data_IF_393094612642
#
_entry.id   IF_393094612642
#
_cell.length_a   1.000
_cell.length_b   1.000
_cell.length_c   1.000
_cell.angle_alpha   90.00
_cell.angle_beta   90.00
_cell.angle_gamma   90.00
#
_symmetry.space_group_name_H-M   'P 1'
#
loop_
_entity.id
_entity.type
_entity.pdbx_description
1 polymer ?
#
# COMPACT_ATOMS: atom_id res chain seq x y z
N UNK A 1 -2.32 -4.52 -33.96
CA UNK A 1 -1.29 -3.38 -34.01
C UNK A 1 0.17 -2.98 -35.10
N UNK A 2 0.18 -2.21 -35.16
CA UNK A 2 1.92 -2.27 -35.94
C UNK A 2 2.57 -2.35 -34.66
N UNK A 3 4.24 -2.36 -34.62
CA UNK A 3 5.28 -2.64 -33.81
C UNK A 3 4.76 -1.13 -32.44
N UNK A 4 4.45 -0.01 -33.27
CA UNK A 4 4.60 1.33 -32.56
C UNK A 4 3.09 1.58 -31.88
N UNK A 5 2.08 0.76 -32.66
CA UNK A 5 0.40 0.69 -31.88
C UNK A 5 0.64 -0.05 -30.36
N UNK A 6 1.84 -1.25 -31.05
CA UNK A 6 1.84 -2.17 -29.27
C UNK A 6 2.27 -1.43 -28.58
N UNK A 7 3.43 -0.81 -28.93
CA UNK A 7 3.88 0.27 -27.63
C UNK A 7 3.31 1.20 -27.03
N UNK A 8 1.89 1.69 -27.86
CA UNK A 8 1.36 2.62 -27.38
C UNK A 8 0.37 2.30 -26.56
N UNK A 9 -0.31 0.90 -26.88
CA UNK A 9 -1.20 0.30 -26.46
C UNK A 9 -0.60 -0.54 -25.05
N UNK A 10 0.82 -0.73 -24.91
CA UNK A 10 0.88 -1.42 -23.75
C UNK A 10 1.37 -0.14 -22.69
N UNK A 11 1.57 1.04 -23.87
CA UNK A 11 1.76 2.31 -22.21
C UNK A 11 0.27 2.46 -22.18
N UNK A 12 -0.75 2.28 -22.28
CA UNK A 12 -2.22 2.81 -22.17
C UNK A 12 -2.70 1.86 -21.03
N UNK A 13 -2.43 0.69 -20.88
CA UNK A 13 -2.58 -0.45 -20.52
C UNK A 13 -1.96 -0.22 -18.76
N UNK A 14 -0.89 -0.13 -19.27
CA UNK A 14 0.39 0.43 -18.06
C UNK A 14 -0.42 1.61 -17.01
N UNK A 15 -0.96 2.54 -18.20
CA UNK A 15 -1.41 3.90 -17.33
C UNK A 15 -2.96 3.42 -16.92
N UNK A 16 -3.71 2.63 -16.48
CA UNK A 16 -4.94 2.58 -16.36
C UNK A 16 -4.45 2.05 -14.64
N UNK A 17 -5.66 3.20 -14.09
CA UNK A 17 -5.67 2.85 -12.83
C UNK A 17 -6.12 1.55 -11.85
N UNK A 18 -5.93 1.16 -10.84
CA UNK A 18 -6.46 0.27 -9.62
C UNK A 18 -8.04 -0.19 -10.57
N UNK A 19 -8.64 1.05 -10.51
CA UNK A 19 -10.04 0.80 -10.74
C UNK A 19 -10.19 0.10 -12.29
N UNK A 20 -9.25 -0.32 -13.07
CA UNK A 20 -9.45 -0.47 -14.95
C UNK A 20 -9.09 1.25 -15.51
N UNK A 21 -9.45 1.95 -15.18
CA UNK A 21 -9.88 3.28 -15.88
C UNK A 21 -8.71 4.11 -16.17
N UNK A 22 -8.64 4.92 -17.28
CA UNK A 22 -7.41 5.93 -17.89
C UNK A 22 -8.04 7.31 -17.36
N UNK A 23 -7.63 7.69 -16.37
CA UNK A 23 -8.07 8.93 -15.47
C UNK A 23 -6.83 10.15 -16.17
N UNK A 24 -5.96 9.44 -16.76
CA UNK A 24 -5.06 10.58 -17.59
C UNK A 24 -5.20 10.95 -18.49
N UNK A 25 -5.33 12.54 -18.49
CA UNK A 25 -5.47 13.30 -19.81
C UNK A 25 -4.47 12.63 -20.88
N UNK A 26 -4.97 12.86 -22.28
CA UNK A 26 -4.48 12.56 -23.60
C UNK A 26 -3.22 13.34 -23.99
N UNK A 27 -3.21 14.77 -23.78
CA UNK A 27 -1.94 15.65 -24.05
C UNK A 27 -1.15 14.54 -22.94
N UNK A 28 -0.82 14.35 -21.87
CA UNK A 28 0.07 14.06 -20.54
C UNK A 28 0.77 12.50 -21.02
N UNK A 29 -0.44 11.94 -21.70
CA UNK A 29 0.06 10.51 -22.07
C UNK A 29 1.27 10.68 -23.72
N UNK A 30 0.56 11.81 -24.57
CA UNK A 30 1.68 11.69 -25.92
C UNK A 30 2.85 12.33 -25.54
N UNK A 31 2.65 13.18 -24.46
CA UNK A 31 4.10 13.95 -23.91
C UNK A 31 5.13 12.92 -23.39
N UNK A 32 4.34 12.04 -23.05
CA UNK A 32 5.19 10.92 -21.69
C UNK A 32 5.97 9.77 -22.79
N UNK A 33 4.85 9.48 -23.82
CA UNK A 33 5.25 8.70 -24.95
C UNK A 33 6.40 9.09 -25.59
N UNK A 34 6.40 10.57 -26.02
CA UNK A 34 7.34 11.77 -26.67
C UNK A 34 8.65 10.99 -25.82
N UNK A 35 8.89 11.57 -24.68
CA UNK A 35 9.69 11.75 -23.55
C UNK A 35 10.64 10.40 -22.94
N UNK A 36 9.70 9.45 -22.78
CA UNK A 36 10.11 8.19 -22.19
C UNK A 36 10.12 7.03 -23.60
N UNK A 37 9.75 7.01 -24.59
CA UNK A 37 9.48 5.90 -25.86
C UNK A 37 9.87 6.58 -26.94
N UNK A 38 10.02 8.13 -27.06
CA UNK A 38 10.44 8.36 -28.15
C UNK A 38 9.50 8.41 -29.56
N UNK A 39 8.04 8.19 -28.94
CA UNK A 39 7.02 7.99 -30.02
C UNK A 39 6.42 9.01 -29.67
N UNK A 40 5.90 9.77 -31.09
CA UNK A 40 5.29 11.06 -31.28
C UNK A 40 4.33 10.39 -32.00
N UNK A 41 3.02 10.89 -31.28
CA UNK A 41 1.35 10.18 -31.87
C UNK A 41 0.66 11.31 -31.40
N UNK A 42 -0.66 11.47 -32.23
CA UNK A 42 -1.49 12.43 -32.28
C UNK A 42 -2.60 11.77 -31.27
N UNK A 43 -3.51 12.87 -30.89
CA UNK A 43 -4.57 12.02 -29.74
C UNK A 43 -5.45 11.37 -30.60
N UNK A 44 -5.60 11.72 -32.20
CA UNK A 44 -7.03 10.63 -33.13
C UNK A 44 -6.36 9.29 -33.40
N UNK A 45 -4.58 9.13 -32.75
CA UNK A 45 -4.44 7.97 -33.23
C UNK A 45 -4.04 6.83 -31.65
N UNK A 46 -4.03 7.80 -30.83
CA UNK A 46 -4.48 7.33 -29.19
C UNK A 46 -5.53 6.87 -29.04
N UNK A 47 -6.97 7.59 -29.34
CA UNK A 47 -8.00 7.05 -29.46
C UNK A 47 -8.61 5.95 -30.00
N UNK A 48 -8.24 5.73 -31.35
CA UNK A 48 -8.56 4.95 -31.89
C UNK A 48 -7.52 3.40 -30.96
N UNK A 49 -6.32 3.40 -30.63
CA UNK A 49 -5.84 2.50 -29.68
C UNK A 49 -6.70 2.22 -29.01
N UNK A 50 -7.01 3.08 -27.77
CA UNK A 50 -7.96 3.24 -26.55
C UNK A 50 -9.06 2.92 -27.02
N UNK A 51 -9.61 2.86 -28.37
CA UNK A 51 -11.42 1.81 -29.17
C UNK A 51 -10.98 0.40 -28.24
N UNK A 52 -9.89 0.34 -29.38
CA UNK A 52 -9.31 -0.92 -29.23
C UNK A 52 -9.45 -1.88 -27.84
N UNK A 53 -8.15 -0.95 -27.21
CA UNK A 53 -8.14 -2.01 -25.48
C UNK A 53 -9.43 -1.75 -25.28
N UNK A 54 -10.56 -0.87 -25.07
CA UNK A 54 -11.98 -0.75 -24.66
C UNK A 54 -12.75 -1.84 -24.44
N UNK A 55 -12.65 -2.54 -25.91
CA UNK A 55 -12.76 -3.62 -26.62
C UNK A 55 -12.70 -5.47 -25.74
N UNK A 56 -11.71 -5.48 -24.46
CA UNK A 56 -10.95 -5.76 -24.29
C UNK A 56 -11.87 -6.62 -22.91
N UNK A 57 -11.31 -7.33 -22.53
CA UNK A 57 -12.34 -7.95 -21.18
C UNK A 57 -11.39 -7.83 -20.09
N UNK A 58 -11.71 -7.38 -18.86
CA UNK A 58 -13.14 -6.91 -18.50
C UNK A 58 -13.56 -5.91 -19.44
N UNK A 59 -15.09 -6.07 -19.68
CA UNK A 59 -16.08 -4.79 -20.46
C UNK A 59 -16.15 -3.61 -19.27
N UNK A 60 -15.50 -2.60 -20.16
CA UNK A 60 -15.09 -0.80 -19.52
C UNK A 60 -14.26 -0.89 -18.66
N UNK A 61 -12.96 -1.50 -19.43
CA UNK A 61 -11.29 -1.68 -19.00
C UNK A 61 -11.25 -0.48 -19.88
N UNK A 62 -9.94 0.38 -19.46
CA UNK A 62 -9.52 1.85 -20.37
C UNK A 62 -10.76 3.07 -20.56
N UNK A 63 -12.05 2.96 -19.80
CA UNK A 63 -12.85 4.03 -20.08
C UNK A 63 -12.30 5.18 -18.92
N UNK A 64 -12.34 6.33 -19.51
CA UNK A 64 -12.16 7.62 -19.21
C UNK A 64 -12.35 8.03 -17.82
N UNK A 65 -13.99 7.37 -17.64
CA UNK A 65 -14.60 8.07 -16.46
C UNK A 65 -15.74 6.87 -15.96
N UNK A 66 -16.56 7.08 -14.98
CA UNK A 66 -16.85 5.87 -14.84
C UNK A 66 -18.88 6.02 -15.48
N UNK A 67 -18.71 7.32 -16.33
CA UNK A 67 -20.51 7.05 -16.78
C UNK A 67 -19.86 6.45 -17.96
N UNK A 68 -18.65 6.62 -18.63
CA UNK A 68 -18.46 5.73 -20.40
C UNK A 68 -17.46 4.46 -19.80
N UNK A 69 -17.34 4.13 -18.65
CA UNK A 69 -17.32 2.52 -18.30
C UNK A 69 -17.94 2.14 -18.39
N UNK A 70 -19.31 2.63 -17.62
CA UNK A 70 -20.69 2.09 -17.51
C UNK A 70 -21.39 1.86 -19.09
N UNK A 71 -21.19 2.62 -19.60
CA UNK A 71 -21.91 3.03 -21.38
C UNK A 71 -21.48 1.85 -22.13
N UNK A 72 -19.71 1.51 -22.27
CA UNK A 72 -18.96 0.27 -22.94
C UNK A 72 -20.03 -0.97 -22.76
N UNK A 73 -19.98 -1.40 -20.95
CA UNK A 73 -20.41 -2.23 -20.58
C UNK A 73 -21.82 -2.65 -21.12
N UNK A 74 -22.76 -1.46 -21.38
CA UNK A 74 -24.38 -1.41 -21.30
C UNK A 74 -24.04 -2.00 -22.99
N UNK A 75 -23.36 -1.49 -23.92
CA UNK A 75 -22.98 -1.71 -25.24
C UNK A 75 -22.85 -2.87 -25.04
N UNK A 76 -22.00 -3.43 -24.42
CA UNK A 76 -21.81 -5.19 -24.99
C UNK A 76 -22.48 -6.20 -24.42
N UNK A 77 -23.65 -5.62 -23.51
CA UNK A 77 -25.07 -6.28 -23.10
C UNK A 77 -25.34 -6.76 -24.52
N UNK A 78 -26.49 -8.36 -24.51
CA UNK A 78 -27.46 -8.92 -25.02
C UNK A 78 -28.31 -7.72 -25.89
N UNK A 79 -28.95 -7.56 -26.83
CA UNK A 79 -29.94 -6.19 -27.13
C UNK A 79 -31.49 -6.45 -26.67
N UNK A 80 -31.81 -5.41 -26.01
CA UNK A 80 -32.90 -5.81 -25.08
C UNK A 80 -33.74 -4.80 -25.35
N UNK A 81 -35.30 -4.72 -25.21
CA UNK A 81 -35.79 -3.57 -24.65
C UNK A 81 -35.45 -2.22 -24.33
N UNK A 82 -35.03 -2.31 -22.89
CA UNK A 82 -34.35 -2.53 -21.86
C UNK A 82 -33.16 -1.09 -22.42
N UNK A 83 -32.25 -1.45 -22.85
CA UNK A 83 -30.91 -1.48 -23.57
C UNK A 83 -30.78 -0.18 -23.77
N UNK A 84 -31.61 0.55 -24.69
CA UNK A 84 -31.55 1.89 -25.08
C UNK A 84 -31.95 2.73 -23.74
N UNK A 85 -33.16 2.74 -22.71
CA UNK A 85 -33.51 3.15 -21.93
C UNK A 85 -32.06 3.19 -20.82
N UNK A 86 -30.88 2.45 -20.54
CA UNK A 86 -30.30 2.35 -20.05
C UNK A 86 -29.13 3.21 -20.43
N UNK A 87 -28.94 3.50 -21.82
CA UNK A 87 -28.01 4.14 -22.21
C UNK A 87 -28.83 5.74 -22.02
N UNK A 88 -30.15 5.72 -22.35
CA UNK A 88 -30.06 6.79 -21.65
C UNK A 88 -30.08 7.90 -20.40
N UNK A 89 -30.61 6.46 -19.85
CA UNK A 89 -29.82 7.01 -18.34
C UNK A 89 -29.09 7.26 -17.94
N UNK A 90 -27.69 6.68 -18.11
CA UNK A 90 -26.53 6.61 -17.80
C UNK A 90 -25.91 7.77 -19.16
N UNK A 91 -26.17 7.83 -19.96
CA UNK A 91 -25.53 9.18 -21.06
C UNK A 91 -25.85 10.38 -20.91
N UNK A 92 -27.44 10.58 -20.23
CA UNK A 92 -27.87 11.72 -20.54
C UNK A 92 -28.46 12.38 -19.39
N UNK A 93 -28.53 11.64 -17.97
CA UNK A 93 -29.29 11.35 -16.95
C UNK A 93 -27.59 10.76 -15.81
N UNK A 94 -26.62 11.05 -15.85
CA UNK A 94 -26.28 10.53 -14.84
C UNK A 94 -26.09 10.73 -13.91
N UNK A 95 -26.04 12.35 -13.83
CA UNK A 95 -25.92 12.85 -12.43
C UNK A 95 -27.44 12.96 -11.32
N UNK A 96 -28.40 13.49 -12.32
CA UNK A 96 -29.69 12.67 -11.05
C UNK A 96 -29.95 11.20 -11.09
N UNK A 97 -29.48 10.19 -12.33
CA UNK A 97 -29.07 8.84 -11.57
C UNK A 97 -27.97 8.94 -10.10
N UNK A 98 -27.48 9.28 -10.33
CA UNK A 98 -26.28 9.80 -9.07
C UNK A 98 -26.51 10.16 -7.87
N UNK A 99 -27.78 10.99 -7.68
CA UNK A 99 -28.79 11.64 -6.87
C UNK A 99 -30.03 10.85 -6.65
N UNK A 100 -29.68 10.26 -7.46
CA UNK A 100 -30.99 9.14 -6.90
C UNK A 100 -32.45 9.59 -7.39
N UNK A 101 -32.69 10.65 -7.86
CA UNK A 101 -33.48 11.52 -8.47
C UNK A 101 -34.31 10.88 -9.63
N UNK A 102 -35.22 10.32 -9.13
CA UNK A 102 -36.52 9.14 -10.48
C UNK A 102 -37.22 10.31 -10.78
N UNK A 103 -37.69 10.71 -10.14
CA UNK A 103 -38.86 11.33 -11.08
C UNK A 103 -38.27 12.86 -11.91
N UNK A 104 -36.99 13.29 -12.40
CA UNK A 104 -36.54 13.89 -13.25
C UNK A 104 -36.11 12.94 -13.76
N UNK A 105 -35.61 12.14 -13.89
CA UNK A 105 -35.00 11.09 -15.21
C UNK A 105 -36.29 10.81 -15.98
N UNK A 106 -37.62 10.05 -15.43
CA UNK A 106 -38.99 9.89 -15.58
C UNK A 106 -39.04 10.98 -16.35
N UNK A 107 -39.19 11.92 -16.11
CA UNK A 107 -40.00 12.84 -16.96
C UNK A 107 -39.02 13.70 -18.03
N UNK A 108 -37.12 13.42 -17.79
CA UNK A 108 -36.48 13.70 -19.18
C UNK A 108 -36.57 13.15 -19.91
N UNK A 109 -37.03 11.60 -20.37
CA UNK A 109 -36.44 10.30 -20.63
C UNK A 109 -38.06 10.01 -21.40
N UNK A 110 -39.18 10.50 -20.42
CA UNK A 110 -40.32 10.45 -21.21
C UNK A 110 -41.04 8.83 -20.93
N UNK A 111 -40.09 7.82 -20.02
CA UNK A 111 -40.61 6.45 -19.59
C UNK A 111 -41.47 6.18 -18.68
N UNK A 112 -41.79 5.14 -18.61
CA UNK A 112 -43.17 4.61 -17.33
C UNK A 112 -42.06 4.38 -16.34
N UNK A 113 -42.84 4.06 -15.05
CA UNK A 113 -42.53 4.35 -13.58
C UNK A 113 -41.56 2.12 -13.61
N UNK A 114 -42.25 1.69 -14.48
CA UNK A 114 -42.09 0.65 -14.41
C UNK A 114 -40.60 -0.14 -15.35
N UNK A 115 -40.75 0.90 -16.69
CA UNK A 115 -39.20 0.61 -17.19
C UNK A 115 -38.13 1.32 -16.66
N UNK A 116 -38.10 2.43 -15.75
CA UNK A 116 -36.95 2.89 -14.79
C UNK A 116 -37.07 1.74 -13.75
N UNK A 117 -37.57 1.07 -12.90
CA UNK A 117 -37.44 0.28 -12.19
C UNK A 117 -36.53 -0.94 -13.15
N UNK A 118 -37.04 -1.53 -13.65
CA UNK A 118 -36.43 -2.65 -14.21
C UNK A 118 -34.94 -2.23 -15.03
N UNK A 119 -34.69 -0.77 -15.70
CA UNK A 119 -33.59 -0.56 -16.10
C UNK A 119 -32.44 -0.06 -14.81
N UNK A 120 -33.35 0.22 -13.79
CA UNK A 120 -32.11 0.44 -12.74
C UNK A 120 -31.63 -0.85 -11.96
N UNK A 121 -32.43 -1.76 -11.67
CA UNK A 121 -32.37 -3.30 -11.44
C UNK A 121 -31.19 -3.61 -12.29
N UNK A 122 -31.29 -3.77 -13.89
CA UNK A 122 -30.13 -4.28 -14.39
C UNK A 122 -29.10 -3.28 -14.21
N UNK A 123 -29.20 -1.56 -14.07
CA UNK A 123 -27.78 -1.00 -14.15
C UNK A 123 -27.39 -1.17 -12.83
N UNK A 124 -27.85 -1.50 -11.70
CA UNK A 124 -27.10 -2.09 -10.24
C UNK A 124 -26.26 -3.63 -10.03
N UNK A 125 -26.19 -4.34 -11.48
CA UNK A 125 -25.76 -5.19 -11.65
C UNK A 125 -24.41 -5.01 -12.50
N UNK A 126 -24.32 -4.05 -12.80
CA UNK A 126 -22.50 -3.54 -13.82
C UNK A 126 -21.74 -3.36 -12.54
N UNK A 127 -20.07 -3.44 -13.42
CA UNK A 127 -19.34 -3.40 -12.35
C UNK A 127 -18.74 -1.90 -12.25
N UNK A 128 -18.37 -0.70 -11.35
CA UNK A 128 -17.99 0.46 -11.72
C UNK A 128 -16.74 0.44 -11.60
N UNK A 129 -16.09 -0.95 -11.30
CA UNK A 129 -14.60 -1.10 -11.10
C UNK A 129 -14.24 -2.12 -12.32
N UNK A 130 -13.78 -2.21 -13.36
CA UNK A 130 -13.64 -3.27 -13.81
C UNK A 130 -12.28 -4.09 -13.55
N UNK A 131 -11.16 -2.84 -13.08
CA UNK A 131 -9.39 -3.25 -13.13
C UNK A 131 -9.74 -4.19 -11.83
N UNK A 132 -10.82 -3.54 -10.53
CA UNK A 132 -10.55 -4.44 -9.38
C UNK A 132 -10.47 -5.81 -9.17
N UNK A 133 -10.94 -6.77 -9.99
CA UNK A 133 -10.94 -8.10 -10.00
C UNK A 133 -9.49 -8.24 -10.88
N UNK A 134 -8.99 -7.61 -11.72
CA UNK A 134 -7.54 -7.94 -12.45
C UNK A 134 -6.92 -7.56 -11.13
N UNK A 135 -6.78 -6.35 -10.20
CA UNK A 135 -6.13 -6.34 -9.17
C UNK A 135 -5.59 -7.33 -8.13
N UNK A 136 -7.02 -8.37 -7.44
CA UNK A 136 -7.16 -9.32 -6.74
C UNK A 136 -6.05 -11.06 -7.80
N UNK A 137 -6.69 -10.97 -8.87
CA UNK A 137 -5.79 -11.86 -9.58
C UNK A 137 -4.13 -11.49 -9.75
N UNK A 138 -3.45 -9.99 -9.46
CA UNK A 138 -2.52 -9.66 -9.69
C UNK A 138 -1.78 -9.71 -8.26
N UNK A 139 -2.23 -11.14 -7.44
CA UNK A 139 -1.52 -10.61 -5.92
C UNK A 139 -1.14 -8.88 -5.38
N UNK A 140 -2.10 -7.95 -5.70
CA UNK A 140 -2.17 -6.66 -4.65
C UNK A 140 -1.72 -7.15 -3.46
N UNK A 141 -0.71 -7.18 -3.53
CA UNK A 141 -0.06 -7.59 -1.57
C UNK A 141 -1.56 -6.57 -0.67
N UNK A 142 -2.16 -7.49 -0.32
CA UNK A 142 -2.78 -7.79 1.02
C UNK A 142 -1.59 -6.98 1.98
N UNK A 143 -1.63 -6.02 2.87
CA UNK A 143 -0.46 -5.91 3.18
C UNK A 143 0.02 -5.96 4.27
N UNK A 144 0.69 -6.70 4.61
CA UNK A 144 0.80 -7.89 5.30
C UNK A 144 1.17 -7.46 6.65
N UNK A 145 0.69 -7.33 7.47
CA UNK A 145 1.15 -6.14 8.41
C UNK A 145 1.90 -6.99 9.39
N UNK A 146 3.53 -6.89 9.27
CA UNK A 146 4.88 -7.56 9.61
C UNK A 146 4.83 -6.74 10.95
N UNK A 147 4.55 -8.06 12.09
CA UNK A 147 4.34 -7.61 13.86
C UNK A 147 5.37 -7.22 14.26
N UNK A 148 5.85 -6.71 15.11
CA UNK A 148 7.06 -6.29 15.71
C UNK A 148 7.60 -7.42 16.75
N UNK A 149 6.51 -7.95 17.36
CA UNK A 149 6.54 -9.10 18.44
C UNK A 149 5.97 -10.50 18.04
N UNK A 150 6.31 -11.30 18.45
CA UNK A 150 5.07 -13.06 18.24
C UNK A 150 5.25 -13.38 20.28
N UNK A 151 4.25 -13.57 20.02
CA UNK A 151 3.60 -14.27 21.23
C UNK A 151 2.87 -15.71 21.01
N UNK A 152 3.24 -16.39 21.90
CA UNK A 152 3.10 -17.75 21.54
C UNK A 152 2.67 -18.34 23.32
N UNK A 153 0.90 -18.90 23.34
CA UNK A 153 1.02 -19.13 24.55
C UNK A 153 0.34 -20.81 24.40
N UNK A 154 1.51 -21.61 25.15
CA UNK A 154 1.82 -23.24 25.38
C UNK A 154 0.61 -23.87 26.18
N UNK A 155 -0.42 -24.91 25.90
CA UNK A 155 -0.64 -25.68 26.63
C UNK A 155 -0.68 -25.67 28.47
N UNK A 156 0.72 -25.84 28.17
CA UNK A 156 1.38 -25.57 29.94
C UNK A 156 0.57 -24.69 30.40
N UNK A 157 0.20 -23.33 29.80
CA UNK A 157 -0.05 -21.66 30.21
C UNK A 157 1.62 -21.12 30.10
N UNK A 158 2.46 -21.32 29.72
CA UNK A 158 3.55 -20.95 29.41
C UNK A 158 3.26 -19.86 28.36
N UNK A 159 3.84 -18.64 28.23
CA UNK A 159 3.91 -17.42 27.22
C UNK A 159 5.30 -17.29 27.15
N UNK A 160 5.79 -17.03 26.04
CA UNK A 160 6.87 -16.46 25.02
C UNK A 160 6.39 -15.76 24.11
N UNK A 161 7.69 -15.07 24.62
CA UNK A 161 7.83 -13.56 23.92
C UNK A 161 9.15 -13.75 22.95
N UNK A 162 8.97 -13.31 21.67
CA UNK A 162 10.03 -12.90 20.55
C UNK A 162 9.91 -11.33 19.59
N UNK A 163 10.77 -11.44 19.47
CA UNK A 163 11.04 -9.70 18.68
C UNK A 163 11.10 -10.41 17.12
N UNK A 164 10.25 -10.11 15.96
CA UNK A 164 10.40 -10.24 14.85
C UNK A 164 11.61 -9.87 14.48
N UNK A 165 12.58 -10.46 14.19
CA UNK A 165 14.13 -9.85 13.84
C UNK A 165 14.43 -10.30 12.65
N UNK A 166 13.20 -10.21 11.70
CA UNK A 166 13.32 -11.37 10.23
C UNK A 166 14.35 -10.02 9.54
N UNK A 167 14.58 -8.91 9.83
CA UNK A 167 15.76 -7.78 8.74
C UNK A 167 16.47 -7.28 9.45
N UNK A 168 16.67 -7.63 10.82
CA UNK A 168 18.02 -7.27 11.73
C UNK A 168 19.11 -8.01 12.01
N UNK A 169 20.52 -7.47 11.16
CA UNK A 169 21.53 -8.31 11.29
C UNK A 169 22.09 -7.97 12.25
N UNK A 170 22.80 -9.39 13.34
CA UNK A 170 24.11 -8.97 14.23
C UNK A 170 25.34 -8.69 13.96
N UNK A 171 24.24 -7.05 14.43
CA UNK A 171 25.90 -5.65 14.71
C UNK A 171 26.82 -6.29 15.39
N UNK A 172 27.92 -5.99 14.93
CA UNK A 172 29.79 -6.64 15.71
C UNK A 172 30.47 -5.44 15.04
N UNK A 173 31.40 -4.78 15.76
CA UNK A 173 32.45 -4.65 15.51
C UNK A 173 33.29 -5.04 15.05
N UNK A 174 34.22 -5.07 13.42
CA UNK A 174 35.16 -5.55 13.18
C UNK A 174 36.13 -5.75 14.08
N UNK A 175 37.15 -6.36 14.30
CA UNK A 175 38.33 -7.01 14.67
C UNK A 175 39.49 -6.48 14.03
N UNK A 176 39.65 -5.84 13.22
CA UNK A 176 40.20 -5.36 12.53
C UNK A 176 40.50 -3.81 13.11
N UNK A 177 39.58 -3.52 13.30
CA UNK A 177 39.90 -1.86 13.97
C UNK A 177 39.97 -1.71 15.17
N UNK A 178 39.56 -2.74 16.11
CA UNK A 178 39.77 -3.03 17.37
C UNK A 178 41.58 -3.55 17.48
N UNK A 179 41.98 -4.35 16.40
CA UNK A 179 43.60 -4.38 16.58
C UNK A 179 44.33 -2.98 15.92
N UNK A 180 44.26 -2.67 15.23
CA UNK A 180 44.99 -1.51 15.18
C UNK A 180 44.60 -0.66 16.08
N UNK A 181 43.21 -0.27 16.78
CA UNK A 181 43.42 0.88 17.99
C UNK A 181 44.19 0.30 19.00
N UNK A 182 44.15 -0.98 19.00
CA UNK A 182 45.31 -1.29 20.59
C UNK A 182 46.63 -1.42 19.95
N UNK A 183 47.36 -1.89 18.72
CA UNK A 183 48.75 -1.71 18.31
C UNK A 183 48.60 -0.49 18.75
N UNK A 184 48.10 1.06 18.14
CA UNK A 184 48.73 1.94 18.10
C UNK A 184 48.87 2.74 19.41
N UNK A 185 48.01 2.41 20.19
CA UNK A 185 48.19 2.33 21.70
C UNK A 185 49.09 1.84 22.51
N UNK A 186 49.58 0.97 21.96
CA UNK A 186 51.17 0.52 22.73
C UNK A 186 52.14 1.06 21.76
N UNK A 187 52.44 1.42 21.15
CA UNK A 187 53.86 2.07 20.30
C UNK A 187 53.08 3.58 20.42
N UNK A 188 54.07 4.48 21.34
CA UNK A 188 53.44 5.45 21.99
C UNK A 188 54.63 6.74 21.47
N UNK A 189 56.15 6.41 21.60
CA UNK A 189 57.25 6.84 21.31
C UNK A 189 57.75 7.34 19.94
N UNK A 190 56.81 6.96 19.04
CA UNK A 190 56.97 7.44 17.68
C UNK A 190 56.06 7.23 16.72
N UNK A 191 55.51 8.23 16.78
CA UNK A 191 54.19 8.55 16.51
C UNK A 191 54.37 10.03 15.59
N UNK A 192 54.43 10.19 14.57
CA UNK A 192 54.08 11.45 13.35
C UNK A 192 52.59 11.97 14.08
N UNK A 193 52.61 13.30 13.95
CA UNK A 193 50.79 14.11 13.97
C UNK A 193 50.04 13.50 12.60
N UNK A 194 50.60 13.15 11.82
CA UNK A 194 49.44 12.45 10.70
C UNK A 194 49.28 11.10 11.74
N UNK A 195 49.88 10.62 11.89
CA UNK A 195 49.65 8.90 12.64
C UNK A 195 48.58 9.56 13.82
N UNK A 196 48.68 10.43 14.68
CA UNK A 196 48.21 10.59 15.83
C UNK A 196 46.51 11.10 15.28
N UNK A 197 46.44 11.80 14.45
CA UNK A 197 45.99 12.32 14.28
C UNK A 197 44.52 11.82 13.01
N UNK A 198 45.04 10.47 12.76
CA UNK A 198 44.55 9.48 11.94
C UNK A 198 43.80 8.33 13.12
N UNK A 199 44.78 7.68 14.00
CA UNK A 199 44.21 7.27 15.37
C UNK A 199 43.18 8.36 15.89
N UNK A 200 43.30 9.50 16.27
CA UNK A 200 41.93 10.53 16.79
C UNK A 200 40.49 9.84 16.34
N UNK A 201 40.68 10.02 14.57
CA UNK A 201 39.53 9.62 14.00
C UNK A 201 39.12 8.41 13.74
N UNK A 202 39.45 7.37 14.01
CA UNK A 202 39.55 6.02 14.06
C UNK A 202 39.15 5.98 15.78
N UNK A 203 39.14 6.74 16.62
CA UNK A 203 38.54 6.09 17.80
C UNK A 203 37.55 6.44 17.51
N UNK A 204 37.36 7.85 17.46
CA UNK A 204 35.77 8.53 17.28
C UNK A 204 34.95 7.98 16.26
N UNK A 205 35.25 6.77 15.12
CA UNK A 205 34.53 6.12 14.51
C UNK A 205 34.24 4.53 15.43
N UNK A 206 34.89 4.06 16.08
CA UNK A 206 34.87 3.15 16.55
C UNK A 206 33.53 3.23 17.89
N UNK A 207 34.31 4.55 18.73
CA UNK A 207 33.42 4.92 19.79
C UNK A 207 31.69 4.98 19.22
N UNK A 208 31.56 5.75 17.94
CA UNK A 208 30.47 6.22 17.32
C UNK A 208 29.66 5.05 17.13
N UNK A 209 30.36 3.98 16.69
CA UNK A 209 29.57 2.41 16.14
C UNK A 209 29.48 1.37 17.46
N UNK A 210 30.03 1.68 18.51
CA UNK A 210 29.65 0.90 19.78
C UNK A 210 28.52 1.31 20.87
N UNK A 211 28.57 3.08 20.40
CA UNK A 211 27.33 3.66 20.63
C UNK A 211 26.19 3.62 19.98
N UNK A 212 26.12 3.21 19.08
CA UNK A 212 24.94 2.76 17.68
C UNK A 212 24.42 1.19 18.22
N UNK A 213 25.37 0.32 18.55
CA UNK A 213 25.12 -0.66 18.44
C UNK A 213 24.58 -0.86 20.49
N UNK A 214 24.89 -0.46 20.93
CA UNK A 214 24.53 -0.27 22.47
C UNK A 214 22.85 0.75 22.22
N UNK A 215 22.56 1.68 21.51
CA UNK A 215 21.40 1.77 21.62
C UNK A 215 20.53 1.11 20.95
N UNK A 216 20.69 0.52 19.67
CA UNK A 216 20.25 -1.08 18.91
C UNK A 216 19.66 -1.83 19.99
N UNK A 217 20.62 -2.21 21.22
CA UNK A 217 20.55 -2.89 22.29
C UNK A 217 19.63 -3.06 23.41
N UNK A 218 19.72 -1.19 23.37
CA UNK A 218 18.68 -0.34 24.69
C UNK A 218 17.25 -0.80 24.19
N UNK A 219 17.04 -0.14 22.89
CA UNK A 219 16.06 -0.30 22.05
C UNK A 219 15.40 -1.27 22.06
N UNK A 220 16.13 -2.78 21.75
CA UNK A 220 15.44 -4.02 21.97
C UNK A 220 15.11 -4.52 23.58
N UNK A 221 16.15 -4.34 24.30
CA UNK A 221 15.91 -4.55 25.73
C UNK A 221 14.75 -4.33 25.75
N UNK A 222 14.54 -2.59 25.82
CA UNK A 222 13.03 -1.77 26.25
C UNK A 222 12.02 -2.28 25.42
N UNK A 223 11.89 -2.17 24.72
CA UNK A 223 10.51 -2.81 24.04
C UNK A 223 10.74 -4.41 24.35
N UNK A 224 11.29 -5.42 24.45
CA UNK A 224 11.00 -6.55 24.90
C UNK A 224 10.47 -6.62 26.67
N UNK A 225 10.97 -5.72 27.34
CA UNK A 225 10.82 -5.44 29.04
C UNK A 225 9.42 -4.63 28.93
N UNK A 226 8.90 -4.18 28.33
CA UNK A 226 7.78 -2.95 28.00
C UNK A 226 6.76 -4.07 27.61
N UNK A 227 6.81 -5.36 26.50
CA UNK A 227 6.21 -5.76 25.83
C UNK A 227 5.34 -7.30 27.03
N UNK A 228 6.90 -7.26 27.63
CA UNK A 228 6.27 -8.46 28.93
C UNK A 228 5.88 -7.93 29.84
N UNK A 229 6.12 -6.78 30.63
CA UNK A 229 5.63 -5.95 31.30
C UNK A 229 3.71 -6.13 31.05
N UNK A 230 3.73 -5.80 29.48
CA UNK A 230 1.77 -5.68 29.13
C UNK A 230 1.04 -7.13 29.37
N UNK A 231 1.99 -8.41 28.75
CA UNK A 231 1.20 -9.60 29.02
C UNK A 231 1.35 -10.35 30.24
N UNK A 232 2.00 -9.10 31.29
CA UNK A 232 1.87 -9.86 32.50
C UNK A 232 0.54 -9.23 33.21
N UNK A 233 0.37 -7.70 33.16
CA UNK A 233 -0.76 -6.92 33.37
C UNK A 233 -2.25 -7.79 32.48
N UNK A 234 -2.23 -7.96 31.26
CA UNK A 234 -3.11 -9.01 30.36
C UNK A 234 -3.14 -10.59 30.38
N UNK A 235 -2.19 -11.08 31.64
CA UNK A 235 -2.17 -12.85 31.40
C UNK A 235 -3.10 -13.43 31.06
N UNK A 236 -4.39 -13.17 31.41
CA UNK A 236 -5.84 -13.60 31.27
C UNK A 236 -6.54 -13.76 29.85
N UNK A 237 -6.19 -12.50 29.53
CA UNK A 237 -6.80 -12.63 27.82
C UNK A 237 -5.68 -13.59 27.01
N UNK A 238 -4.02 -13.39 27.59
CA UNK A 238 -3.12 -14.42 26.24
C UNK A 238 -3.11 -15.73 26.96
N UNK A 239 -3.91 -16.29 28.03
CA UNK A 239 -3.71 -17.25 28.29
C UNK A 239 -5.70 -18.18 27.37
N UNK A 240 -6.79 -17.27 27.59
CA UNK A 240 -7.76 -17.76 27.59
C UNK A 240 -8.05 -17.41 26.21
N UNK A 241 -7.57 -16.14 25.71
CA UNK A 241 -7.98 -15.50 24.15
C UNK A 241 -9.39 -14.62 24.57
N UNK A 242 -9.87 -14.64 25.60
CA UNK A 242 -11.42 -13.74 25.61
C UNK A 242 -11.19 -12.52 26.20
N UNK A 243 -11.37 -11.11 24.42
CA UNK A 243 -11.35 -10.05 24.83
C UNK A 243 -11.89 -9.62 25.86
N UNK A 244 -13.12 -10.58 26.89
CA UNK A 244 -13.50 -9.74 27.81
C UNK A 244 -12.61 -9.93 29.49
N UNK A 245 -11.94 -10.33 28.76
CA UNK A 245 -10.59 -10.59 30.02
C UNK A 245 -9.48 -9.46 29.95
N UNK A 246 -9.93 -8.33 29.09
CA UNK A 246 -8.89 -7.19 29.27
C UNK A 246 -9.03 -6.24 30.37
N UNK A 247 -7.76 -6.38 30.87
CA UNK A 247 -7.95 -5.38 32.03
C UNK A 247 -7.63 -3.82 31.67
N UNK A 248 -8.65 -2.76 32.15
CA UNK A 248 -7.68 -1.44 31.69
C UNK A 248 -6.40 -1.13 32.40
N UNK A 249 -5.37 -0.26 31.36
CA UNK A 249 -4.28 -0.17 31.79
C UNK A 249 -3.59 1.35 31.07
N UNK A 250 -3.21 2.02 32.48
CA UNK A 250 -2.51 2.93 31.68
C UNK A 250 -0.63 2.89 31.59
N UNK A 251 -0.37 3.98 30.78
CA UNK A 251 0.92 3.83 30.84
C UNK A 251 1.88 3.80 32.00
N UNK A 252 1.25 4.34 32.67
CA UNK A 252 1.85 4.45 33.98
C UNK A 252 2.25 3.20 35.16
N UNK A 253 1.09 2.35 34.73
CA UNK A 253 1.35 1.10 35.29
C UNK A 253 1.95 -0.29 34.20
N UNK A 254 2.68 0.19 33.03
CA UNK A 254 3.45 -0.62 32.51
C UNK A 254 4.71 0.36 32.37
N UNK A 255 5.10 1.76 32.87
CA UNK A 255 6.04 2.56 33.26
C UNK A 255 6.52 1.69 34.64
N UNK A 256 5.55 1.75 35.41
CA UNK A 256 6.13 0.95 36.69
C UNK A 256 6.41 -0.05 36.82
N UNK A 257 6.04 -1.21 36.02
CA UNK A 257 6.17 -2.56 36.13
C UNK A 257 7.60 -2.82 35.42
N UNK A 258 7.96 -2.23 34.09
CA UNK A 258 9.12 -2.52 33.53
C UNK A 258 10.29 -1.67 34.05
N UNK A 259 9.99 -0.72 35.07
CA UNK A 259 11.50 0.14 35.56
C UNK A 259 11.64 0.97 34.69
N UNK A 260 10.88 1.72 33.94
CA UNK A 260 11.13 2.79 33.04
C UNK A 260 10.27 4.25 33.41
N UNK A 261 11.15 5.01 32.81
CA UNK A 261 10.64 6.38 33.39
C UNK A 261 9.35 6.57 32.18
N UNK A 262 8.41 7.53 32.47
CA UNK A 262 6.51 7.33 31.82
C UNK A 262 7.38 8.12 30.39
N UNK A 263 8.35 9.26 30.15
CA UNK A 263 8.92 9.74 29.30
C UNK A 263 9.47 8.61 27.92
N UNK A 264 10.07 7.64 28.47
CA UNK A 264 9.94 6.30 27.40
C UNK A 264 9.28 6.05 26.69
N UNK A 265 8.05 6.37 26.82
CA UNK A 265 7.02 5.91 25.89
C UNK A 265 6.04 6.65 24.71
N UNK A 266 6.84 7.85 24.52
CA UNK A 266 6.00 9.35 23.81
C UNK A 266 6.59 8.95 22.50
N UNK A 267 7.86 8.22 22.50
CA UNK A 267 8.39 8.55 21.05
C UNK A 267 8.30 7.43 20.27
#
# INVERSE_FOLDING_TARGET
FTPEQRDIAEYLIGSLDDDGLLRKNMESIMDELAIYRGIYTTEEELNKILEIIQDFDPAGIGARSLQECLLLQIQRKADSPLKQIELDIIGKCCDEFTRKNKERIIQKLGITEEQYNEAVSDLTKLNPRPGSSLGEAMGKNMQQIIPDFIVETYEDGTITLSLNNRNVPELRLSRQFTELLDEHTRNKDNQSKASKDALMFLKQKVDAAQGFINAVKQRQHTLLTTMQAIIDIQRLFFLEGDESLLKPMILKDVAERAGLDISTYHG
#
